data_IF_783671289705
#
_entry.id   IF_783671289705
#
_cell.length_a   1.000
_cell.length_b   1.000
_cell.length_c   1.000
_cell.angle_alpha   90.00
_cell.angle_beta   90.00
_cell.angle_gamma   90.00
#
_symmetry.space_group_name_H-M   'P 1'
#
loop_
_entity.id
_entity.type
_entity.pdbx_description
1 polymer ?
#
# COMPACT_ATOMS: atom_id res chain seq x y z
N UNK A 1 -13.00 -3.57 10.25
CA UNK A 1 -11.28 -2.81 10.42
C UNK A 1 -11.06 -2.23 9.38
N UNK A 2 -10.84 -0.96 8.94
CA UNK A 2 -10.21 -0.43 7.93
C UNK A 2 -8.88 -0.38 7.89
N UNK A 3 -8.06 -0.47 6.75
CA UNK A 3 -6.26 -0.09 6.96
C UNK A 3 -6.00 0.16 5.81
N UNK A 4 -5.01 1.27 5.56
CA UNK A 4 -4.41 1.57 4.12
C UNK A 4 -3.36 0.29 3.81
N UNK A 5 -3.73 0.04 2.25
CA UNK A 5 -2.44 -0.88 2.45
C UNK A 5 -1.36 -0.83 0.99
N UNK A 6 -0.21 -1.28 1.65
CA UNK A 6 0.65 -0.89 0.98
C UNK A 6 0.78 -2.29 -0.12
N UNK A 7 1.85 -1.62 -1.12
CA UNK A 7 1.93 -2.65 -2.53
C UNK A 7 2.27 -3.86 -2.08
N UNK A 8 3.29 -3.85 -1.26
CA UNK A 8 3.86 -5.03 -0.92
C UNK A 8 2.59 -6.18 -0.57
N UNK A 9 1.65 -6.09 0.24
CA UNK A 9 1.02 -6.63 0.77
C UNK A 9 0.11 -7.18 -0.27
N UNK A 10 -0.35 -6.77 -1.24
CA UNK A 10 -1.10 -7.39 -2.79
C UNK A 10 -0.40 -8.33 -3.77
N UNK A 11 1.01 -7.66 -3.22
CA UNK A 11 1.97 -8.32 -3.99
C UNK A 11 2.28 -9.64 -3.20
N UNK A 12 2.36 -9.98 -1.95
CA UNK A 12 2.56 -11.02 -1.62
C UNK A 12 1.20 -12.41 -1.63
N UNK A 13 0.09 -11.38 -1.70
CA UNK A 13 -1.01 -12.02 -1.49
C UNK A 13 -1.50 -12.55 -2.68
N UNK A 14 -0.77 -12.24 -4.13
CA UNK A 14 -1.19 -12.48 -5.33
C UNK A 14 -0.02 -13.92 -4.96
N UNK A 15 1.16 -13.41 -4.86
CA UNK A 15 2.41 -14.84 -5.22
C UNK A 15 2.49 -15.59 -4.11
N UNK A 16 1.41 -17.15 -4.46
CA UNK A 16 1.15 -17.77 -3.61
C UNK A 16 2.48 -18.55 -3.09
N UNK A 17 3.60 -18.71 -3.55
CA UNK A 17 4.91 -19.08 -3.14
C UNK A 17 5.93 -17.94 -2.57
N UNK A 18 5.36 -16.55 -2.41
CA UNK A 18 5.98 -15.73 -1.62
C UNK A 18 5.67 -15.87 -0.29
N UNK A 19 7.18 -15.60 0.77
CA UNK A 19 7.66 -15.39 2.13
C UNK A 19 6.54 -14.84 2.76
N UNK A 20 5.83 -14.14 2.76
CA UNK A 20 4.47 -13.42 3.54
C UNK A 20 3.35 -13.90 2.92
N UNK A 21 3.36 -14.99 1.85
CA UNK A 21 1.91 -15.12 1.43
C UNK A 21 0.55 -15.20 2.04
N UNK A 22 1.06 -16.01 3.22
CA UNK A 22 -0.09 -16.39 4.54
C UNK A 22 -0.65 -15.52 5.40
N UNK A 23 0.15 -14.60 5.67
CA UNK A 23 0.68 -13.45 6.25
C UNK A 23 -0.40 -12.51 5.95
N UNK A 24 0.13 -11.83 4.69
CA UNK A 24 -0.66 -11.10 3.85
C UNK A 24 -2.25 -11.72 3.39
N UNK A 25 -2.10 -12.85 3.24
CA UNK A 25 -3.91 -13.45 2.96
C UNK A 25 -4.93 -12.97 4.21
N UNK A 26 -4.07 -13.49 5.69
CA UNK A 26 -4.63 -13.56 6.67
C UNK A 26 -5.39 -12.33 7.14
N UNK A 27 -4.12 -10.84 6.98
CA UNK A 27 -4.25 -9.76 7.47
C UNK A 27 -5.45 -9.27 6.28
N UNK A 28 -5.86 -9.20 5.29
CA UNK A 28 -6.40 -8.84 4.30
C UNK A 28 -7.85 -9.41 4.65
N UNK A 29 -7.96 -10.77 5.14
CA UNK A 29 -9.38 -11.54 4.98
C UNK A 29 -9.91 -10.72 6.47
N UNK A 30 -9.20 -10.26 7.15
CA UNK A 30 -9.31 -9.96 8.95
C UNK A 30 -10.03 -8.49 8.60
N UNK A 31 -9.85 -7.60 7.42
CA UNK A 31 -10.43 -6.61 7.26
C UNK A 31 -11.63 -6.36 6.35
N UNK A 32 -12.80 -5.22 6.71
CA UNK A 32 -14.14 -5.30 6.07
C UNK A 32 -13.70 -4.30 5.08
N UNK A 33 -12.53 -3.31 4.87
CA UNK A 33 -12.04 -2.35 3.69
C UNK A 33 -10.70 -2.73 3.78
N UNK A 34 -10.68 -2.30 2.34
CA UNK A 34 -9.04 -1.91 2.34
C UNK A 34 -8.82 -0.90 1.69
N UNK A 35 -8.25 0.55 1.97
CA UNK A 35 -8.34 1.48 1.73
C UNK A 35 -6.92 1.60 0.55
N UNK A 36 -6.81 1.34 -0.83
CA UNK A 36 -5.50 0.85 -1.80
C UNK A 36 -5.23 2.79 -2.46
N UNK A 37 -4.71 3.68 -1.59
CA UNK A 37 -4.00 4.89 -2.83
C UNK A 37 -4.03 3.98 -4.15
N UNK A 38 -3.93 5.13 -5.20
CA UNK A 38 -3.84 4.64 -6.37
C UNK A 38 -2.37 4.57 -6.85
N UNK A 39 -1.66 5.40 -6.14
CA UNK A 39 -0.35 4.53 -6.40
C UNK A 39 0.36 3.23 -6.16
N UNK A 40 -0.58 2.73 -5.23
CA UNK A 40 -0.53 1.22 -5.28
C UNK A 40 -0.84 0.39 -6.05
N UNK A 41 -1.95 0.78 -6.57
CA UNK A 41 -2.37 0.21 -8.19
C UNK A 41 -1.31 0.33 -9.51
N UNK A 42 -0.52 1.43 -9.26
CA UNK A 42 0.19 1.66 -10.10
C UNK A 42 1.58 1.07 -9.79
N UNK A 43 1.93 1.14 -8.93
CA UNK A 43 3.36 0.27 -8.25
C UNK A 43 3.13 -1.41 -8.71
N UNK A 44 2.14 -1.67 -8.13
CA UNK A 44 1.38 -3.45 -8.27
C UNK A 44 1.38 -3.62 -9.82
N UNK A 45 1.40 -2.66 -10.73
CA UNK A 45 1.08 -2.97 -12.06
C UNK A 45 2.38 -3.22 -12.87
N UNK A 46 3.00 -2.05 -12.08
CA UNK A 46 4.60 -2.27 -12.57
C UNK A 46 5.62 -3.03 -12.09
N UNK A 47 5.16 -3.56 -10.30
CA UNK A 47 5.59 -5.21 -10.37
C UNK A 47 5.74 -6.43 -11.11
N UNK A 48 4.29 -6.65 -11.94
CA UNK A 48 4.09 -7.49 -12.89
C UNK A 48 5.15 -7.46 -14.20
N UNK A 49 5.16 -6.26 -14.70
CA UNK A 49 5.63 -5.63 -15.78
C UNK A 49 7.20 -6.14 -15.71
N UNK A 50 8.02 -6.15 -13.75
CA UNK A 50 9.19 -6.48 -14.36
C UNK A 50 9.21 -7.79 -14.17
N UNK A 51 8.45 -8.55 -14.13
CA UNK A 51 8.47 -10.21 -13.74
C UNK A 51 8.17 -10.26 -15.66
N UNK A 52 7.89 -9.89 -16.15
CA UNK A 52 7.69 -10.05 -17.69
C UNK A 52 5.82 -10.55 -18.00
N UNK A 53 4.71 -9.83 -17.22
CA UNK A 53 3.48 -10.55 -17.28
C UNK A 53 3.28 -9.04 -18.56
N UNK A 54 2.35 -9.69 -19.28
CA UNK A 54 1.63 -8.76 -20.42
C UNK A 54 0.82 -8.36 -19.79
N UNK A 55 -0.03 -6.93 -20.80
CA UNK A 55 -1.16 -6.09 -20.20
C UNK A 55 -2.64 -7.03 -19.76
N UNK A 56 -3.07 -7.90 -20.72
CA UNK A 56 -3.47 -8.52 -20.19
C UNK A 56 -3.76 -9.52 -19.21
N UNK A 57 -2.35 -10.56 -18.64
CA UNK A 57 -2.52 -10.78 -17.04
C UNK A 57 -2.62 -10.09 -16.41
N UNK A 58 -1.70 -8.70 -16.49
CA UNK A 58 -1.94 -7.84 -15.41
C UNK A 58 -3.41 -7.40 -15.25
N UNK A 59 -4.21 -6.94 -16.15
CA UNK A 59 -5.36 -6.72 -15.95
C UNK A 59 -6.03 -8.03 -15.34
N UNK A 60 -6.25 -8.88 -15.67
CA UNK A 60 -6.24 -9.86 -14.81
C UNK A 60 -6.58 -9.89 -13.79
N UNK A 61 -5.91 -9.89 -12.65
CA UNK A 61 -5.13 -9.84 -11.64
C UNK A 61 -5.79 -8.18 -11.11
N UNK A 62 -5.56 -7.57 -11.61
CA UNK A 62 -6.21 -6.11 -10.94
C UNK A 62 -8.22 -6.67 -11.24
N UNK A 63 -8.23 -6.82 -12.13
CA UNK A 63 -9.57 -6.89 -12.27
C UNK A 63 -10.48 -7.93 -11.30
N UNK A 64 -9.81 -8.49 -10.60
CA UNK A 64 -9.69 -9.72 -9.30
C UNK A 64 -9.75 -9.00 -7.94
N UNK A 65 -8.68 -8.00 -8.58
CA UNK A 65 -8.51 -7.26 -6.89
C UNK A 65 -9.83 -5.83 -6.79
N UNK A 66 -10.06 -4.97 -7.85
CA UNK A 66 -10.83 -4.37 -7.68
C UNK A 66 -12.37 -4.74 -7.48
N UNK A 67 -12.55 -5.70 -8.36
CA UNK A 67 -14.19 -6.56 -7.86
C UNK A 67 -14.58 -7.07 -6.61
N UNK A 68 -13.33 -7.31 -5.86
CA UNK A 68 -13.79 -7.66 -4.55
C UNK A 68 -14.33 -6.58 -3.00
N UNK A 69 -15.30 -6.73 -3.10
CA UNK A 69 -16.65 -5.69 -2.84
C UNK A 69 -15.66 -4.74 -1.37
N UNK A 70 -14.42 -5.30 -0.53
CA UNK A 70 -13.98 -4.72 0.72
C UNK A 70 -12.80 -3.43 -0.23
N UNK A 71 -12.76 -3.71 -1.47
CA UNK A 71 -11.57 -2.67 -1.77
C UNK A 71 -11.79 -1.30 -2.51
N UNK A 72 -11.38 -0.47 -1.97
CA UNK A 72 -11.64 0.75 -1.82
C UNK A 72 -10.62 1.52 -2.48
N UNK A 73 -10.44 2.28 -3.77
CA UNK A 73 -9.27 2.95 -4.12
C UNK A 73 -9.48 4.64 -3.94
N UNK A 74 -8.51 5.03 -3.41
CA UNK A 74 -8.28 6.53 -2.98
C UNK A 74 -7.32 7.37 -4.29
N UNK A 75 -8.13 7.95 -4.94
CA UNK A 75 -7.43 8.71 -6.26
C UNK A 75 -6.81 9.52 -5.39
N UNK A 76 -5.65 10.60 -6.64
CA UNK A 76 -5.08 11.87 -5.84
C UNK A 76 -5.19 12.61 -6.88
N UNK A 77 -5.72 13.70 -6.36
CA UNK A 77 -6.18 15.11 -7.36
C UNK A 77 -5.03 16.30 -7.22
N UNK A 78 -3.64 15.56 -6.63
CA UNK A 78 -2.93 16.28 -6.18
C UNK A 78 -2.52 16.70 -4.52
N UNK A 79 -3.78 16.84 -4.08
CA UNK A 79 -4.00 16.44 -2.60
C UNK A 79 -2.78 16.00 -1.53
N UNK A 80 -2.56 14.65 -2.08
CA UNK A 80 -1.88 13.84 -1.24
C UNK A 80 -0.21 14.14 -2.09
N UNK A 81 -0.44 14.25 -3.37
CA UNK A 81 1.30 14.49 -3.56
C UNK A 81 1.75 16.09 -3.05
N UNK A 82 1.02 16.64 -2.34
CA UNK A 82 0.88 17.52 -1.88
C UNK A 82 1.39 17.90 -0.29
N UNK A 83 0.60 16.61 0.04
CA UNK A 83 0.85 16.67 1.27
C UNK A 83 2.24 15.67 1.76
N UNK A 84 2.72 14.89 0.82
CA UNK A 84 3.98 13.73 0.46
C UNK A 84 5.07 14.90 0.68
N UNK A 85 5.01 15.46 -0.61
CA UNK A 85 6.41 16.57 -0.68
C UNK A 85 6.10 17.50 0.88
N UNK A 86 5.36 18.09 1.40
CA UNK A 86 4.85 18.74 2.50
C UNK A 86 6.38 18.41 3.25
N UNK A 87 5.59 16.97 3.92
CA UNK A 87 6.61 15.97 4.68
C UNK A 87 7.86 15.48 4.31
N UNK A 88 8.11 15.58 3.04
CA UNK A 88 9.41 15.38 2.55
C UNK A 88 10.60 16.64 2.64
N UNK A 89 9.74 17.92 2.52
CA UNK A 89 10.51 19.11 3.18
C UNK A 89 10.90 19.53 4.39
N UNK A 90 9.82 19.80 5.52
CA UNK A 90 9.34 19.14 6.66
C UNK A 90 11.10 18.30 7.23
N UNK A 91 11.17 17.15 6.98
CA UNK A 91 11.63 16.44 7.49
C UNK A 91 13.05 16.03 7.39
N UNK A 92 13.53 16.30 5.54
CA UNK A 92 14.69 16.44 5.17
C UNK A 92 14.57 15.01 4.49
N UNK A 93 13.70 14.20 4.66
CA UNK A 93 14.13 12.67 3.84
C UNK A 93 14.10 12.76 2.46
N UNK A 94 14.72 11.99 1.84
CA UNK A 94 14.73 12.05 0.16
C UNK A 94 13.70 11.82 -0.59
N UNK A 95 13.29 12.33 -1.64
CA UNK A 95 12.37 12.33 -2.41
C UNK A 95 12.66 10.65 -2.82
N UNK A 96 13.32 10.20 -2.90
CA UNK A 96 13.50 8.28 -2.61
C UNK A 96 12.07 7.92 -2.08
N UNK A 97 11.47 8.20 -1.06
CA UNK A 97 10.18 8.17 -0.09
C UNK A 97 9.03 8.76 -0.68
N UNK A 98 8.67 9.47 -1.75
CA UNK A 98 7.71 10.15 -2.31
C UNK A 98 6.87 9.26 -2.26
N UNK A 99 7.05 7.72 -3.01
CA UNK A 99 5.48 7.32 -2.72
C UNK A 99 4.83 6.60 -1.35
N UNK A 100 5.83 6.29 -0.42
CA UNK A 100 5.61 6.30 0.29
C UNK A 100 5.06 6.99 1.70
N UNK A 101 5.28 8.28 1.17
CA UNK A 101 4.32 9.36 1.62
C UNK A 101 3.47 9.89 1.24
N UNK A 102 3.33 9.41 0.27
CA UNK A 102 1.75 9.43 -0.23
C UNK A 102 0.76 8.25 0.40
N UNK A 103 1.20 7.56 0.87
CA UNK A 103 0.50 5.93 1.54
C UNK A 103 0.26 6.65 2.71
N UNK A 104 1.96 6.97 3.49
CA UNK A 104 1.02 7.73 4.65
C UNK A 104 0.55 8.87 4.82
N UNK A 105 0.17 9.90 4.02
CA UNK A 105 -0.52 11.22 3.96
C UNK A 105 -1.93 10.22 3.58
N UNK A 106 -2.33 9.40 2.89
CA UNK A 106 -3.47 8.51 3.22
C UNK A 106 -4.13 8.01 4.73
N UNK A 107 -3.41 7.79 4.94
CA UNK A 107 -3.45 6.86 6.42
C UNK A 107 -3.83 7.95 7.37
N UNK A 108 -3.00 9.00 7.83
CA UNK A 108 -2.67 9.79 8.15
C UNK A 108 -3.70 10.68 8.08
N UNK A 109 -4.59 11.47 7.02
CA UNK A 109 -5.97 11.93 7.38
C UNK A 109 -6.99 11.00 7.09
N UNK A 110 -6.95 9.92 6.94
CA UNK A 110 -7.94 8.89 7.19
C UNK A 110 -7.69 8.27 8.87
N UNK A 111 -6.69 8.65 9.67
CA UNK A 111 -7.04 8.00 10.81
C UNK A 111 -7.36 6.60 10.61
N UNK A 112 -6.28 6.06 9.50
CA UNK A 112 -6.04 4.06 9.91
C UNK A 112 -5.27 3.64 9.62
N UNK A 113 -4.58 2.48 10.14
CA UNK A 113 -3.25 1.83 10.36
C UNK A 113 -3.26 1.43 8.85
N UNK A 114 -1.63 1.73 8.83
CA UNK A 114 -1.10 0.76 7.24
C UNK A 114 -0.43 -0.48 7.72
N UNK A 115 -0.80 -1.16 6.77
CA UNK A 115 -0.73 -2.77 6.62
C UNK A 115 0.26 -2.76 5.57
N UNK A 116 1.86 -3.00 6.12
CA UNK A 116 2.92 -3.25 4.80
C UNK A 116 4.13 -4.36 5.83
N UNK A 117 4.27 -4.75 4.64
CA UNK A 117 5.51 -6.06 5.40
C UNK A 117 7.05 -5.59 5.45
N UNK A 118 7.13 -4.15 4.76
CA UNK A 118 8.25 -3.08 5.00
C UNK A 118 8.87 -2.11 5.75
N UNK A 119 9.75 -3.14 6.80
CA UNK A 119 10.55 -2.61 8.04
C UNK A 119 10.59 -1.50 8.17
N UNK A 120 11.22 -0.74 7.34
CA UNK A 120 11.37 0.68 7.06
C UNK A 120 10.42 1.08 7.25
N UNK A 121 9.53 1.29 6.49
CA UNK A 121 8.52 2.16 6.50
C UNK A 121 7.44 2.10 7.69
N UNK A 122 7.77 0.95 8.06
CA UNK A 122 6.53 0.75 9.48
C UNK A 122 7.12 1.43 10.86
N UNK A 123 8.64 1.53 10.75
CA UNK A 123 9.67 2.13 11.73
C UNK A 123 9.31 3.93 11.57
N UNK A 124 9.10 4.04 10.17
CA UNK A 124 9.18 5.39 9.73
C UNK A 124 7.69 5.78 9.86
N UNK A 125 6.50 5.31 9.59
CA UNK A 125 5.51 5.71 9.68
C UNK A 125 4.58 5.60 11.29
N UNK A 126 5.62 5.13 12.35
CA UNK A 126 5.39 5.02 13.71
C UNK A 126 5.79 6.08 14.17
N UNK A 127 6.99 6.66 13.32
CA UNK A 127 7.29 8.02 14.03
C UNK A 127 6.30 9.13 13.85
N UNK A 128 5.46 8.78 12.84
CA UNK A 128 4.26 9.94 12.53
C UNK A 128 3.05 9.74 13.05
N UNK A 129 3.18 8.72 14.54
CA UNK A 129 1.81 8.76 15.19
C UNK A 129 1.32 7.47 14.54
N UNK A 130 1.65 6.68 13.35
CA UNK A 130 0.39 6.11 13.26
C UNK A 130 1.01 4.17 13.85
N UNK A 131 -0.41 3.85 13.43
CA UNK A 131 -0.52 2.30 14.32
C UNK A 131 -0.38 1.57 12.44
N UNK A 132 0.71 0.34 12.79
CA UNK A 132 1.31 -0.32 11.26
C UNK A 132 0.74 -1.88 12.17
N UNK A 133 0.67 -2.47 10.74
CA UNK A 133 0.18 -3.97 10.93
C UNK A 133 1.09 -4.75 9.39
N UNK A 134 1.75 -6.12 10.08
CA UNK A 134 1.27 -6.65 11.43
C UNK A 134 2.33 -6.18 12.41
N UNK A 135 2.31 -6.07 13.58
CA UNK A 135 3.18 -5.80 14.18
C UNK A 135 4.24 -6.50 14.64
N UNK A 136 3.86 -7.62 14.38
CA UNK A 136 5.53 -8.09 14.04
C UNK A 136 6.08 -8.74 12.81
N UNK A 137 7.18 -8.59 12.73
CA UNK A 137 7.89 -8.95 10.94
C UNK A 137 8.97 -10.07 11.34
#
# INVERSE_FOLDING_TARGET
MHAVIDTNVLIYDTIEDSVFHDNARTILDSLSVWIIPSIVIYEYIWFFKGLKFNASEVKELLDGRISDPRCRIVPDDGHYTQEALNILVDTGLSLALFNDMIILSVAKERRYPIITFDKKFQKRAKKFGLEVLPKEL
#
